data_IF_974116854892
#
_entry.id   IF_974116854892
#
_cell.length_a   1.000
_cell.length_b   1.000
_cell.length_c   1.000
_cell.angle_alpha   90.00
_cell.angle_beta   90.00
_cell.angle_gamma   90.00
#
_symmetry.space_group_name_H-M   'P 1'
#
loop_
_entity.id
_entity.type
_entity.pdbx_description
1 polymer ?
#
# COMPACT_ATOMS: atom_id res chain seq x y z
N UNK A 1 2.38 17.96 -13.94
CA UNK A 1 1.57 16.42 -14.01
C UNK A 1 0.49 16.45 -14.64
N UNK A 2 -0.16 15.84 -15.53
CA UNK A 2 -1.66 15.69 -16.44
C UNK A 2 -2.54 14.91 -15.97
N UNK A 3 -3.56 14.77 -15.60
CA UNK A 3 -4.36 14.39 -14.95
C UNK A 3 -5.39 13.83 -16.26
N UNK A 4 -5.45 12.36 -16.90
CA UNK A 4 -6.43 11.96 -17.88
C UNK A 4 -7.65 11.81 -17.65
N UNK A 5 -8.26 11.57 -16.48
CA UNK A 5 -9.43 11.90 -15.82
C UNK A 5 -9.57 11.84 -13.97
N UNK A 6 -10.35 11.66 -13.96
CA UNK A 6 -10.92 11.31 -12.78
C UNK A 6 -12.26 10.32 -12.16
N UNK A 7 -11.80 9.85 -11.15
CA UNK A 7 -13.62 9.03 -10.91
C UNK A 7 -13.36 9.36 -9.37
N UNK A 8 -14.99 9.03 -9.42
CA UNK A 8 -15.70 9.20 -7.72
C UNK A 8 -15.32 7.91 -6.68
N UNK A 9 -15.50 8.10 -5.73
CA UNK A 9 -15.35 7.14 -4.57
C UNK A 9 -15.88 6.77 -3.53
N UNK A 10 -17.55 6.06 -4.16
CA UNK A 10 -18.63 6.30 -2.87
C UNK A 10 -18.36 5.23 -1.68
N UNK A 11 -18.51 6.23 -0.48
CA UNK A 11 -18.37 5.46 0.79
C UNK A 11 -19.23 5.00 1.56
N UNK A 12 -19.69 4.42 1.80
CA UNK A 12 -20.86 4.26 3.28
C UNK A 12 -21.13 4.87 4.80
N UNK A 13 -21.84 5.09 4.77
CA UNK A 13 -22.12 6.23 6.07
C UNK A 13 -21.46 5.68 7.36
N UNK A 14 -20.74 4.76 7.47
CA UNK A 14 -19.83 3.95 8.68
C UNK A 14 -18.45 4.34 8.45
N UNK A 15 -17.74 4.11 7.15
CA UNK A 15 -16.73 4.98 7.04
C UNK A 15 -16.53 6.55 7.07
N UNK A 16 -17.67 6.92 6.54
CA UNK A 16 -18.13 8.36 6.83
C UNK A 16 -17.76 8.84 7.73
N UNK A 17 -18.56 8.53 8.84
CA UNK A 17 -18.62 8.83 10.37
C UNK A 17 -17.40 8.70 11.04
N UNK A 18 -16.42 7.30 10.74
CA UNK A 18 -14.88 6.90 10.82
C UNK A 18 -14.16 7.49 10.26
N UNK A 19 -14.06 8.80 9.21
CA UNK A 19 -13.21 9.27 8.04
C UNK A 19 -12.28 8.46 7.65
N UNK A 20 -13.14 7.24 7.47
CA UNK A 20 -11.73 6.59 6.52
C UNK A 20 -11.76 6.39 4.86
N UNK A 21 -13.15 7.45 4.50
CA UNK A 21 -12.65 7.97 2.74
C UNK A 21 -11.59 9.08 2.72
N UNK A 22 -11.02 9.93 4.34
CA UNK A 22 -10.39 11.15 4.22
C UNK A 22 -8.67 10.72 4.51
N UNK A 23 -8.92 9.49 4.99
CA UNK A 23 -7.82 8.66 5.52
C UNK A 23 -6.86 7.52 4.24
N UNK A 24 -7.25 7.53 3.27
CA UNK A 24 -6.63 6.81 2.32
C UNK A 24 -4.97 6.18 2.56
N UNK A 25 -4.33 5.25 2.49
CA UNK A 25 -3.40 5.22 2.53
C UNK A 25 -2.87 4.15 2.04
N UNK A 26 -3.48 3.27 1.30
CA UNK A 26 -3.21 2.25 0.44
C UNK A 26 -4.37 2.11 -0.52
N UNK A 27 -4.32 2.19 -2.28
CA UNK A 27 -5.17 1.12 -2.93
C UNK A 27 -4.82 0.18 -4.17
N UNK A 28 -5.79 -1.15 -4.40
CA UNK A 28 -4.99 -1.56 -5.40
C UNK A 28 -6.24 -1.86 -6.45
N UNK A 29 -6.10 -2.35 -7.26
CA UNK A 29 -7.43 -2.38 -8.35
C UNK A 29 -7.33 -4.28 -8.72
N UNK A 30 -8.62 -4.59 -9.10
CA UNK A 30 -8.48 -6.07 -9.10
C UNK A 30 -9.86 -6.65 -9.89
N UNK A 31 -10.00 -6.30 -11.37
CA UNK A 31 -11.07 -6.38 -12.26
C UNK A 31 -11.33 -4.85 -11.86
N UNK A 32 -12.91 -5.18 -11.35
CA UNK A 32 -13.93 -4.69 -11.63
C UNK A 32 -14.18 -3.70 -10.04
N UNK A 33 -13.00 -4.19 -9.24
CA UNK A 33 -12.77 -3.38 -7.74
C UNK A 33 -11.85 -2.60 -7.74
N UNK A 34 -11.94 -1.72 -6.32
CA UNK A 34 -11.07 -1.41 -6.01
C UNK A 34 -11.02 -1.91 -3.90
N UNK A 35 -9.54 -2.32 -3.57
CA UNK A 35 -9.24 -2.96 -2.43
C UNK A 35 -8.79 -1.14 -2.10
N UNK A 36 -9.24 -0.55 -0.88
CA UNK A 36 -8.51 0.66 -0.13
C UNK A 36 -8.38 0.06 1.02
N UNK A 37 -7.20 0.66 2.20
CA UNK A 37 -6.90 0.69 3.65
C UNK A 37 -6.50 2.21 3.79
N UNK A 38 -7.11 2.38 5.01
CA UNK A 38 -6.72 3.81 5.59
C UNK A 38 -5.83 3.92 6.84
N UNK A 39 -5.14 4.46 7.42
CA UNK A 39 -4.41 4.12 8.47
C UNK A 39 -4.56 4.70 9.83
N UNK A 40 -6.09 5.15 10.31
CA UNK A 40 -6.99 5.73 11.36
C UNK A 40 -7.65 4.09 11.28
N UNK A 41 -7.88 3.19 10.99
CA UNK A 41 -8.81 1.94 10.83
C UNK A 41 -7.97 0.70 10.84
N UNK A 42 -8.62 -0.22 11.42
CA UNK A 42 -8.58 -2.12 11.21
C UNK A 42 -9.21 -2.89 10.13
N UNK A 43 -9.46 -2.09 9.30
CA UNK A 43 -10.10 -2.66 8.01
C UNK A 43 -9.74 -2.31 6.79
N UNK A 44 -10.19 -3.22 5.35
CA UNK A 44 -10.24 -2.87 3.71
C UNK A 44 -11.43 -3.15 3.55
N UNK A 45 -11.55 -1.97 3.18
CA UNK A 45 -13.08 -1.65 2.08
C UNK A 45 -12.25 -2.42 0.21
N UNK A 46 -13.57 -2.24 0.20
CA UNK A 46 -13.73 -2.62 -1.41
C UNK A 46 -14.97 -2.23 -2.14
N UNK A 47 -14.79 -1.36 -2.99
CA UNK A 47 -15.64 -0.53 -3.83
C UNK A 47 -15.87 -1.41 -5.10
N UNK A 48 -16.53 -1.37 -5.47
CA UNK A 48 -17.26 -2.10 -6.82
C UNK A 48 -17.44 -0.78 -8.05
N UNK A 49 -17.14 -0.80 -9.25
CA UNK A 49 -16.93 0.18 -10.23
C UNK A 49 -18.50 0.23 -10.80
N UNK A 50 -18.89 0.98 -11.46
CA UNK A 50 -20.40 1.15 -12.03
C UNK A 50 -19.86 0.52 -13.59
N UNK A 51 -18.52 0.34 -14.56
CA UNK A 51 -18.17 0.01 -15.22
C UNK A 51 -16.93 -0.28 -15.38
N UNK A 52 -16.90 -1.86 -15.56
CA UNK A 52 -15.19 -2.39 -15.76
C UNK A 52 -14.48 -1.89 -16.21
N UNK A 53 -14.66 -1.86 -17.72
CA UNK A 53 -13.73 -1.07 -18.56
C UNK A 53 -13.15 0.21 -19.09
N UNK A 54 -14.33 1.19 -18.06
CA UNK A 54 -14.11 2.56 -18.18
C UNK A 54 -14.95 3.43 -16.78
N UNK A 55 -14.48 2.87 -15.85
CA UNK A 55 -15.00 3.23 -14.67
C UNK A 55 -15.14 4.71 -14.26
N UNK A 56 -16.31 5.22 -14.41
CA UNK A 56 -16.47 6.78 -13.82
C UNK A 56 -16.49 6.62 -11.73
N UNK A 57 -17.30 5.49 -11.65
CA UNK A 57 -17.46 5.41 -10.00
C UNK A 57 -17.16 4.36 -9.43
N UNK A 58 -17.10 4.41 -8.71
CA UNK A 58 -16.26 3.09 -7.22
C UNK A 58 -17.69 3.53 -5.99
N UNK A 59 -18.29 2.37 -5.90
CA UNK A 59 -19.57 2.12 -4.60
C UNK A 59 -19.72 1.31 -3.96
N UNK A 60 -20.81 0.62 -4.00
CA UNK A 60 -21.65 -0.28 -3.42
C UNK A 60 -20.54 -0.87 -2.39
N UNK A 61 -19.89 -0.69 -1.29
CA UNK A 61 -18.66 -0.58 -0.41
C UNK A 61 -19.14 -1.46 0.58
N UNK A 62 -18.03 -2.49 0.81
CA UNK A 62 -17.99 -3.59 1.46
C UNK A 62 -17.15 -3.75 2.78
N UNK A 63 -17.00 -3.28 3.70
CA UNK A 63 -15.94 -2.95 5.11
C UNK A 63 -15.41 -4.74 5.46
N UNK A 64 -14.28 -4.89 5.10
CA UNK A 64 -13.70 -6.34 6.11
C UNK A 64 -13.36 -5.97 7.10
N UNK A 65 -13.07 -6.23 8.70
CA UNK A 65 -13.08 -6.20 9.59
C UNK A 65 -11.47 -6.70 9.59
N UNK A 66 -9.68 -6.61 10.54
CA UNK A 66 -8.88 -7.66 10.61
C UNK A 66 -9.24 -8.51 11.23
N UNK A 67 -10.25 -8.13 12.51
CA UNK A 67 -10.13 -8.77 13.60
C UNK A 67 -11.11 -10.40 12.95
N UNK A 68 -12.03 -10.06 11.73
CA UNK A 68 -12.57 -11.24 11.51
C UNK A 68 -12.03 -12.32 11.03
N UNK A 69 -11.20 -11.24 10.20
CA UNK A 69 -9.85 -12.48 9.74
C UNK A 69 -8.91 -13.28 10.03
N UNK A 70 -8.16 -12.38 11.24
CA UNK A 70 -7.09 -12.59 11.50
C UNK A 70 -6.98 -12.76 12.91
N UNK A 71 -6.19 -12.99 14.02
CA UNK A 71 -5.77 -12.50 15.45
C UNK A 71 -4.95 -11.69 15.42
N UNK A 72 -5.30 -10.38 16.00
CA UNK A 72 -4.55 -9.60 16.10
C UNK A 72 -3.54 -9.30 16.88
N UNK A 73 -2.59 -8.91 17.55
CA UNK A 73 -1.35 -9.16 18.51
C UNK A 73 -1.88 -8.28 19.63
N UNK A 74 -3.01 -7.15 19.10
CA UNK A 74 -3.06 -6.59 20.27
C UNK A 74 -4.30 -7.01 21.43
N UNK A 75 -4.52 -6.34 22.66
CA UNK A 75 -5.96 -6.84 22.68
C UNK A 75 -7.00 -6.13 22.71
N UNK A 76 -6.85 -5.39 22.08
CA UNK A 76 -8.44 -4.53 21.53
C UNK A 76 -8.39 -4.88 19.82
N UNK A 77 -9.32 -5.64 19.58
CA UNK A 77 -9.25 -6.23 17.68
C UNK A 77 -9.91 -4.72 17.34
N UNK A 78 -10.52 -3.95 17.78
CA UNK A 78 -11.05 -2.44 17.44
C UNK A 78 -10.05 -1.46 17.33
N UNK A 79 -8.86 -1.78 17.78
CA UNK A 79 -7.85 -0.62 17.98
C UNK A 79 -7.15 -0.15 16.40
N UNK A 80 -6.69 -0.04 16.39
CA UNK A 80 -6.23 0.86 14.65
C UNK A 80 -5.04 0.34 14.29
N UNK A 81 -4.89 -0.50 13.58
CA UNK A 81 -3.56 -1.25 12.73
C UNK A 81 -3.35 -0.63 11.83
N UNK A 82 -3.26 0.33 11.46
CA UNK A 82 -2.45 1.53 10.34
C UNK A 82 -2.06 0.71 9.23
N UNK A 83 -3.09 0.48 8.53
CA UNK A 83 -2.50 -0.30 6.88
C UNK A 83 -1.92 0.55 6.16
N UNK A 84 -1.11 0.57 5.62
CA UNK A 84 -0.07 1.38 4.76
C UNK A 84 0.26 0.82 3.78
N UNK A 85 -0.13 -0.06 3.60
CA UNK A 85 0.12 -0.92 2.03
C UNK A 85 -0.71 -2.14 1.78
N UNK A 86 -1.66 -2.34 0.49
CA UNK A 86 -2.74 -3.88 0.80
C UNK A 86 -1.73 -3.72 -0.89
N UNK A 87 -1.64 -5.17 -1.30
CA UNK A 87 -1.05 -5.76 -2.30
C UNK A 87 -2.46 -6.76 -3.22
N UNK A 88 -2.62 -7.21 -4.11
CA UNK A 88 -3.06 -8.57 -4.96
C UNK A 88 -2.95 -9.49 -5.50
N UNK A 89 -2.74 -10.91 -5.10
CA UNK A 89 -1.78 -11.50 -5.82
C UNK A 89 -2.64 -12.80 -5.90
N UNK A 90 -2.85 -13.31 -7.22
CA UNK A 90 -3.58 -14.60 -7.10
C UNK A 90 -4.74 -15.02 -6.38
N UNK A 91 -4.88 -15.81 -5.51
CA UNK A 91 -5.62 -16.11 -4.74
C UNK A 91 -5.85 -14.84 -3.30
N UNK A 92 -4.99 -14.35 -3.10
CA UNK A 92 -5.19 -13.77 -2.15
C UNK A 92 -4.62 -12.28 -1.56
N UNK A 93 -4.87 -11.47 -0.86
CA UNK A 93 -4.96 -10.21 -0.89
C UNK A 93 -3.85 -10.16 0.42
N UNK A 94 -2.52 -9.23 0.23
CA UNK A 94 -1.61 -8.61 1.68
C UNK A 94 -2.19 -6.98 2.06
N UNK A 95 -1.75 -7.54 3.42
CA UNK A 95 -1.65 -5.90 3.98
C UNK A 95 -0.59 -6.00 4.61
N UNK A 96 -0.51 -4.87 4.96
CA UNK A 96 0.85 -4.80 6.02
C UNK A 96 0.61 -3.44 6.59
N UNK A 97 0.45 -3.79 7.99
CA UNK A 97 0.61 -1.94 8.96
C UNK A 97 2.17 -1.63 9.65
N UNK A 98 1.94 -0.02 9.74
CA UNK A 98 3.03 1.02 9.31
C UNK A 98 4.46 -0.03 10.58
N UNK A 99 3.84 -0.76 11.29
CA UNK A 99 5.04 -1.07 12.17
C UNK A 99 5.92 -0.11 13.28
N UNK A 100 5.24 1.23 12.88
CA UNK A 100 5.50 2.49 13.44
C UNK A 100 5.58 2.92 15.63
N UNK A 101 6.22 3.74 15.59
CA UNK A 101 5.88 4.26 17.05
C UNK A 101 5.46 6.06 16.37
N UNK A 102 4.98 6.49 17.17
CA UNK A 102 3.74 7.51 17.26
C UNK A 102 4.65 8.60 18.43
N UNK A 103 4.72 9.84 17.98
CA UNK A 103 4.83 10.49 18.48
C UNK A 103 4.00 11.66 19.06
N UNK A 104 3.22 11.96 19.89
CA UNK A 104 1.81 13.01 20.38
C UNK A 104 2.45 14.34 19.85
N UNK A 105 1.47 14.58 18.80
CA UNK A 105 1.36 16.26 18.21
C UNK A 105 1.32 17.05 19.06
N UNK A 106 1.38 18.44 19.17
CA UNK A 106 1.63 19.36 19.84
C UNK A 106 0.03 19.98 19.42
N UNK A 107 -0.95 20.76 19.86
CA UNK A 107 -2.14 21.13 19.12
C UNK A 107 -2.33 22.45 19.78
N UNK A 108 -2.77 23.14 19.08
CA UNK A 108 -2.56 24.79 19.19
C UNK A 108 -3.19 25.79 20.71
N UNK A 109 -4.01 24.69 21.16
CA UNK A 109 -4.55 24.86 22.67
C UNK A 109 -3.52 24.85 23.89
N UNK A 110 -2.34 23.59 23.43
CA UNK A 110 -1.26 23.73 23.92
C UNK A 110 -0.52 24.44 23.96
N UNK A 111 -0.03 24.63 24.99
CA UNK A 111 1.34 25.86 25.57
C UNK A 111 2.10 25.11 26.69
N UNK A 112 3.43 25.80 26.45
CA UNK A 112 4.45 26.06 27.45
C UNK A 112 4.44 24.37 27.79
N UNK A 113 4.52 24.16 29.66
CA UNK A 113 4.73 22.63 29.68
C UNK A 113 4.19 21.10 29.29
N UNK A 114 2.74 21.52 28.82
CA UNK A 114 2.27 20.81 28.57
C UNK A 114 2.18 20.66 26.99
N UNK A 115 2.43 21.24 26.67
CA UNK A 115 2.92 20.83 25.33
C UNK A 115 4.24 20.29 24.94
N UNK A 116 5.37 20.32 25.91
CA UNK A 116 6.67 19.41 26.21
C UNK A 116 6.60 18.54 26.60
N UNK A 117 5.38 18.17 27.88
CA UNK A 117 4.95 16.90 27.80
C UNK A 117 4.44 16.04 26.79
N UNK A 118 3.89 16.37 25.88
CA UNK A 118 3.33 15.78 24.74
C UNK A 118 4.43 15.58 23.77
N UNK A 119 4.66 16.41 23.58
CA UNK A 119 6.02 15.96 22.23
C UNK A 119 7.00 14.51 22.85
N UNK A 120 7.48 14.70 24.18
CA UNK A 120 7.86 13.73 24.95
C UNK A 120 7.25 12.57 25.09
N UNK A 121 5.94 12.37 24.60
CA UNK A 121 5.22 11.23 24.37
C UNK A 121 5.38 10.50 23.16
N UNK A 122 6.18 8.80 23.47
CA UNK A 122 5.95 8.10 21.96
C UNK A 122 5.13 6.81 22.37
N UNK A 123 4.55 6.62 21.67
CA UNK A 123 3.48 5.49 21.88
C UNK A 123 3.88 4.14 21.43
N UNK A 124 3.28 2.93 21.21
CA UNK A 124 3.04 2.00 20.05
C UNK A 124 1.76 1.33 20.33
N UNK A 125 1.60 0.55 18.89
CA UNK A 125 0.15 -0.01 19.16
C UNK A 125 1.15 -1.32 18.24
N UNK A 126 0.32 -2.55 19.16
CA UNK A 126 0.70 -4.10 18.53
C UNK A 126 -0.19 -4.24 17.24
N UNK A 127 -1.08 -3.68 17.31
CA UNK A 127 -2.05 -4.22 16.01
C UNK A 127 -1.20 -3.43 14.82
N UNK A 128 -0.37 -2.48 14.81
CA UNK A 128 0.35 -1.97 13.37
C UNK A 128 1.74 -2.65 13.20
N UNK A 129 2.03 -4.47 14.08
CA UNK A 129 2.92 -4.58 14.02
C UNK A 129 2.45 -6.13 12.74
N UNK A 130 1.87 -6.02 11.82
CA UNK A 130 1.35 -7.02 11.13
C UNK A 130 2.00 -6.98 9.63
N UNK A 131 2.69 -8.46 9.27
CA UNK A 131 1.79 -8.10 7.84
C UNK A 131 0.79 -9.20 7.53
N UNK A 132 0.12 -9.49 7.00
CA UNK A 132 -1.38 -10.47 6.82
C UNK A 132 -1.52 -11.11 5.24
N UNK A 133 -1.46 -12.26 5.35
CA UNK A 133 -2.02 -12.66 3.55
C UNK A 133 -3.78 -13.76 4.07
N UNK A 134 -4.58 -13.32 2.98
CA UNK A 134 -5.75 -13.09 3.57
C UNK A 134 -6.22 -13.62 2.05
N UNK A 135 -7.26 -14.90 2.21
CA UNK A 135 -7.64 -15.55 1.24
C UNK A 135 -8.77 -14.61 0.54
N UNK A 136 -8.81 -15.23 -0.23
CA UNK A 136 -9.77 -13.87 -2.11
C UNK A 136 -10.21 -15.43 -2.51
N UNK A 137 -12.02 -15.26 -1.82
CA UNK A 137 -13.01 -15.74 -2.80
C UNK A 137 -13.58 -15.18 -3.94
N UNK A 138 -14.52 -16.35 -4.88
CA UNK A 138 -15.23 -15.04 -5.72
C UNK A 138 -17.13 -15.42 -4.76
N UNK A 139 -17.48 -14.04 -4.32
CA UNK A 139 -18.94 -14.56 -3.90
C UNK A 139 -19.63 -13.73 -4.98
N UNK A 140 -20.71 -14.16 -5.51
CA UNK A 140 -21.73 -13.45 -6.38
C UNK A 140 -21.32 -12.67 -7.49
N UNK A 141 -19.75 -12.91 -8.18
CA UNK A 141 -18.95 -12.40 -9.29
C UNK A 141 -18.28 -11.17 -8.44
N UNK A 142 -17.97 -11.16 -7.18
CA UNK A 142 -17.51 -9.82 -6.92
C UNK A 142 -16.57 -10.94 -5.66
N UNK A 143 -14.66 -10.53 -5.64
CA UNK A 143 -13.64 -10.76 -5.15
C UNK A 143 -14.01 -10.44 -3.46
N UNK A 144 -14.09 -11.81 -2.46
CA UNK A 144 -14.39 -11.39 -1.44
C UNK A 144 -13.57 -11.96 -0.30
N UNK A 145 -13.21 -10.85 1.14
CA UNK A 145 -11.92 -11.52 1.62
C UNK A 145 -12.46 -12.74 2.62
N UNK A 146 -11.82 -13.73 2.79
CA UNK A 146 -12.57 -14.91 4.04
C UNK A 146 -11.52 -15.15 5.11
N UNK A 147 -11.83 -15.96 6.54
CA UNK A 147 -10.92 -16.29 6.61
C UNK A 147 -10.30 -17.37 6.45
N UNK A 148 -10.63 -18.35 6.01
CA UNK A 148 -10.52 -19.69 4.80
C UNK A 148 -11.17 -20.18 4.13
N UNK A 149 -10.78 -20.08 2.87
CA UNK A 149 -11.02 -21.53 2.05
C UNK A 149 -10.44 -22.44 1.61
N UNK A 150 -10.65 -23.17 0.59
CA UNK A 150 -10.44 -23.82 -0.21
C UNK A 150 -9.78 -23.44 -1.44
N UNK A 151 -8.36 -23.86 -1.82
CA UNK A 151 -8.01 -23.14 -2.50
C UNK A 151 -7.02 -24.40 -3.71
N UNK A 152 -6.91 -24.49 -4.51
CA UNK A 152 -6.33 -25.27 -5.28
C UNK A 152 -6.50 -27.01 -4.55
N UNK A 153 -8.04 -27.39 -3.84
CA UNK A 153 -7.62 -28.69 -3.31
C UNK A 153 -7.01 -28.37 -1.66
N UNK A 154 -6.92 -27.39 -1.67
CA UNK A 154 -5.92 -27.60 -0.34
C UNK A 154 -7.16 -26.33 0.66
N UNK A 155 -6.78 -26.74 2.06
CA UNK A 155 -7.49 -25.27 2.85
C UNK A 155 -6.47 -24.43 2.98
N UNK A 156 -6.70 -23.09 3.04
CA UNK A 156 -6.10 -22.08 3.10
C UNK A 156 -6.96 -21.19 4.25
N UNK A 157 -6.21 -20.80 4.99
CA UNK A 157 -6.38 -19.79 6.01
C UNK A 157 -5.68 -18.67 6.32
N UNK A 158 -6.61 -17.27 6.49
CA UNK A 158 -5.66 -15.77 6.31
C UNK A 158 -4.94 -16.69 7.84
N UNK A 159 -3.61 -15.44 7.35
CA UNK A 159 -2.44 -16.07 8.16
C UNK A 159 -1.77 -14.62 8.17
N UNK A 160 -0.83 -14.56 9.67
CA UNK A 160 -0.04 -13.37 10.01
C UNK A 160 0.96 -13.73 10.73
N UNK A 161 2.16 -12.48 10.14
CA UNK A 161 3.42 -12.48 10.60
C UNK A 161 2.95 -11.21 11.58
N UNK A 162 3.28 -11.62 12.54
CA UNK A 162 2.86 -10.76 13.97
C UNK A 162 3.65 -11.21 15.60
N UNK A 163 3.56 -10.59 16.29
CA UNK A 163 3.97 -10.92 17.95
C UNK A 163 5.16 -10.81 17.89
N UNK A 164 5.63 -11.84 18.30
CA UNK A 164 7.30 -12.05 18.35
C UNK A 164 7.98 -12.36 17.42
N UNK A 165 7.10 -12.72 16.01
CA UNK A 165 7.80 -12.65 15.08
C UNK A 165 7.85 -11.39 13.95
N UNK A 166 7.21 -10.19 14.46
CA UNK A 166 6.79 -9.12 13.61
C UNK A 166 7.99 -8.81 12.93
N UNK A 167 8.23 -7.58 12.03
CA UNK A 167 9.17 -6.89 11.77
C UNK A 167 10.08 -6.29 12.14
N UNK A 168 9.54 -6.05 13.63
CA UNK A 168 10.56 -4.66 14.63
C UNK A 168 11.38 -5.70 15.33
N UNK A 169 11.12 -7.00 16.07
CA UNK A 169 11.31 -8.00 16.57
C UNK A 169 13.17 -8.87 15.30
N UNK A 170 12.21 -9.29 14.08
CA UNK A 170 13.40 -9.31 12.76
C UNK A 170 14.24 -8.17 12.84
N UNK A 171 14.23 -6.85 12.96
CA UNK A 171 14.85 -5.55 12.35
C UNK A 171 16.07 -5.31 13.66
N UNK A 172 15.48 -6.18 14.49
CA UNK A 172 16.19 -5.78 16.35
C UNK A 172 17.56 -6.08 16.59
N UNK A 173 18.75 -6.13 15.67
CA UNK A 173 20.01 -6.51 15.55
C UNK A 173 20.64 -6.33 13.94
N UNK A 174 19.71 -5.54 13.15
CA UNK A 174 19.77 -5.01 11.89
C UNK A 174 20.92 -4.10 11.65
N UNK A 175 22.16 -3.58 11.08
CA UNK A 175 23.51 -2.88 11.24
C UNK A 175 22.78 -1.93 11.22
N UNK A 176 21.54 -1.20 9.82
CA UNK A 176 21.37 0.13 9.08
C UNK A 176 19.78 0.13 10.28
N UNK A 177 19.07 -0.86 10.66
CA UNK A 177 17.76 0.04 10.92
C UNK A 177 17.54 -0.03 12.80
N UNK A 178 18.01 -1.07 12.97
CA UNK A 178 18.22 -0.99 14.17
C UNK A 178 18.13 -0.01 15.22
N UNK A 179 18.58 1.06 15.30
CA UNK A 179 18.80 1.91 15.96
C UNK A 179 18.27 3.03 15.18
N UNK A 180 16.89 2.94 14.42
CA UNK A 180 15.48 3.36 14.10
C UNK A 180 14.39 3.02 14.68
N UNK A 181 14.40 1.96 15.32
CA UNK A 181 13.14 1.16 15.57
C UNK A 181 12.54 1.78 16.96
N UNK A 182 13.60 2.64 17.45
CA UNK A 182 12.80 3.45 18.81
C UNK A 182 12.78 5.21 18.52
N UNK A 183 12.80 5.11 17.80
CA UNK A 183 12.60 6.68 16.51
C UNK A 183 11.15 6.48 16.32
N UNK A 184 10.11 7.61 16.60
CA UNK A 184 8.82 7.85 15.72
C UNK A 184 9.17 7.57 14.17
N UNK A 185 7.95 7.64 13.85
CA UNK A 185 7.98 7.48 12.00
C UNK A 185 8.06 8.66 11.33
N UNK A 186 7.21 9.41 11.77
CA UNK A 186 7.72 11.05 11.49
C UNK A 186 8.75 11.98 12.32
N UNK A 187 9.53 11.20 12.68
CA UNK A 187 10.93 11.54 13.21
C UNK A 187 12.13 11.07 12.46
N UNK A 188 11.83 10.43 11.46
CA UNK A 188 12.76 8.97 10.38
C UNK A 188 13.04 8.17 11.13
N UNK A 189 12.35 7.72 11.83
CA UNK A 189 11.86 6.58 12.61
C UNK A 189 11.44 5.33 11.73
N UNK A 190 11.49 3.91 11.84
CA UNK A 190 10.59 2.77 11.20
C UNK A 190 9.52 3.09 11.05
N UNK A 191 9.28 2.95 9.64
CA UNK A 191 7.71 3.16 9.63
C UNK A 191 7.77 2.56 7.77
N UNK A 192 6.80 1.67 7.70
CA UNK A 192 6.51 0.85 6.44
C UNK A 192 5.29 1.40 5.68
N UNK A 193 5.19 1.83 4.68
CA UNK A 193 3.91 2.37 3.78
C UNK A 193 3.84 1.75 2.33
N UNK A 194 4.48 0.81 1.86
CA UNK A 194 3.68 0.14 0.53
C UNK A 194 4.36 -1.25 1.06
N UNK A 195 3.79 -2.36 -0.23
CA UNK A 195 3.96 -3.49 -0.15
C UNK A 195 3.22 -3.86 -1.56
N UNK A 196 4.48 -5.05 -2.14
CA UNK A 196 4.30 -5.64 -3.30
C UNK A 196 4.68 -6.85 -3.39
N UNK A 197 4.03 -7.67 -4.07
CA UNK A 197 4.32 -9.13 -3.85
C UNK A 197 4.14 -9.57 -5.53
N UNK A 198 5.11 -10.71 -5.59
CA UNK A 198 5.56 -11.38 -6.73
C UNK A 198 5.92 -12.14 -6.65
N UNK A 199 5.20 -12.98 -6.84
CA UNK A 199 5.04 -14.70 -6.62
C UNK A 199 5.21 -15.30 -5.26
N UNK A 200 6.42 -15.87 -4.71
CA UNK A 200 6.82 -16.01 -3.26
C UNK A 200 7.16 -14.73 -2.76
N UNK A 201 7.74 -13.45 -3.44
CA UNK A 201 8.36 -12.12 -2.68
C UNK A 201 7.48 -11.40 -2.15
N UNK A 202 8.03 -10.70 -1.01
CA UNK A 202 6.74 -9.39 -0.86
C UNK A 202 8.32 -8.75 -0.35
N UNK A 203 7.71 -7.29 -1.17
CA UNK A 203 8.71 -6.30 -1.29
C UNK A 203 7.94 -5.23 -0.33
N UNK A 204 8.58 -4.45 0.93
CA UNK A 204 7.90 -3.70 1.51
C UNK A 204 8.65 -2.62 2.06
N UNK A 205 8.10 -1.45 1.22
CA UNK A 205 8.54 0.41 1.45
C UNK A 205 8.85 0.37 2.59
N UNK A 206 9.68 0.99 3.12
CA UNK A 206 10.13 2.04 4.06
C UNK A 206 10.00 3.31 3.65
N UNK A 207 9.25 4.39 4.42
CA UNK A 207 8.97 5.87 4.87
C UNK A 207 10.42 6.05 5.15
N UNK A 208 10.26 5.18 6.36
CA UNK A 208 11.67 5.44 7.48
C UNK A 208 12.50 4.77 7.72
N UNK A 209 13.71 4.56 8.42
CA UNK A 209 14.63 5.61 7.98
C UNK A 209 14.92 5.60 6.82
N UNK A 210 15.38 7.29 6.26
CA UNK A 210 16.12 7.59 5.44
C UNK A 210 17.52 7.67 5.04
N UNK A 211 17.97 6.75 4.77
CA UNK A 211 19.97 7.40 5.48
C UNK A 211 20.79 7.93 4.71
N UNK A 212 21.35 9.13 4.78
CA UNK A 212 21.96 10.47 4.09
C UNK A 212 21.63 9.80 2.35
N UNK A 213 20.37 9.97 2.00
CA UNK A 213 19.72 10.18 0.96
C UNK A 213 19.06 8.85 0.23
N UNK A 214 19.27 7.69 1.28
CA UNK A 214 18.69 6.38 0.34
C UNK A 214 17.80 5.69 0.78
N UNK A 215 16.68 5.53 0.32
CA UNK A 215 15.80 4.65 0.66
C UNK A 215 16.16 3.13 0.86
N UNK A 216 14.88 2.29 1.63
CA UNK A 216 15.50 1.45 1.83
C UNK A 216 13.93 0.43 1.18
N UNK A 217 13.88 -0.70 0.69
CA UNK A 217 12.55 -1.90 0.61
C UNK A 217 12.86 -3.30 0.92
N UNK A 218 12.63 -3.85 2.29
CA UNK A 218 12.56 -4.95 2.25
C UNK A 218 12.12 -6.11 1.56
N UNK A 219 13.04 -6.90 1.45
CA UNK A 219 12.32 -8.16 0.65
C UNK A 219 12.21 -9.48 1.51
N UNK A 220 11.11 -10.31 1.51
CA UNK A 220 10.76 -11.17 2.28
C UNK A 220 10.45 -12.30 1.66
N UNK A 221 10.79 -13.55 2.23
CA UNK A 221 9.51 -15.14 1.21
C UNK A 221 8.84 -15.12 2.47
N UNK A 222 7.75 -14.77 3.04
CA UNK A 222 6.54 -15.12 4.01
C UNK A 222 5.79 -16.90 3.30
N UNK A 223 5.83 -17.80 4.25
CA UNK A 223 5.02 -19.17 4.11
C UNK A 223 4.25 -19.33 5.17
N UNK A 224 3.18 -20.09 4.67
CA UNK A 224 2.27 -20.93 5.65
C UNK A 224 2.76 -21.80 6.70
N UNK A 225 3.19 -21.23 7.72
CA UNK A 225 3.96 -22.65 8.93
C UNK A 225 2.38 -23.78 8.74
N UNK A 226 3.32 -24.70 8.67
CA UNK A 226 2.02 -26.19 8.42
C UNK A 226 1.37 -26.42 9.77
N UNK A 227 2.55 -26.32 10.74
CA UNK A 227 2.27 -26.79 11.92
C UNK A 227 0.74 -25.42 12.83
N UNK A 228 0.79 -24.11 12.19
CA UNK A 228 0.17 -23.16 12.72
C UNK A 228 -0.60 -22.49 11.50
N UNK A 229 -1.46 -22.77 10.90
CA UNK A 229 -1.80 -22.01 9.52
C UNK A 229 -2.22 -20.58 9.93
N UNK A 230 -3.06 -19.81 10.70
CA UNK A 230 -2.89 -18.74 10.73
C UNK A 230 -1.75 -18.36 10.87
N UNK A 231 -0.64 -18.67 10.99
CA UNK A 231 0.89 -18.20 11.32
C UNK A 231 1.74 -17.91 10.23
N UNK A 232 2.28 -16.89 9.34
CA UNK A 232 3.33 -16.83 8.46
C UNK A 232 4.34 -17.11 9.20
N UNK A 233 5.79 -17.37 8.37
CA UNK A 233 7.20 -17.25 8.67
C UNK A 233 8.05 -17.35 7.28
N UNK A 234 9.26 -17.17 7.55
CA UNK A 234 9.88 -16.35 6.85
C UNK A 234 11.22 -17.49 6.06
N UNK A 235 10.97 -17.80 5.09
CA UNK A 235 12.29 -18.70 4.44
C UNK A 235 13.78 -17.58 4.87
N UNK A 236 14.68 -18.19 4.82
CA UNK A 236 15.94 -17.74 4.87
C UNK A 236 16.59 -17.54 3.14
N UNK A 237 17.45 -16.53 2.81
CA UNK A 237 17.99 -16.33 1.73
C UNK A 237 19.30 -17.27 1.74
N UNK A 238 20.04 -17.10 0.84
CA UNK A 238 20.81 -18.04 0.72
C UNK A 238 22.08 -17.59 1.65
N UNK A 239 22.39 -16.33 1.90
CA UNK A 239 22.81 -15.66 3.40
C UNK A 239 22.84 -16.22 4.76
N UNK A 240 21.67 -17.26 4.96
CA UNK A 240 20.65 -17.25 6.30
C UNK A 240 19.69 -16.19 6.83
N UNK A 241 19.96 -14.68 6.02
CA UNK A 241 18.78 -14.16 6.88
C UNK A 241 17.45 -14.37 5.76
N UNK A 242 16.47 -13.89 7.05
CA UNK A 242 14.78 -13.80 6.79
C UNK A 242 14.47 -12.49 5.44
N UNK A 243 15.59 -11.54 5.60
CA UNK A 243 15.24 -10.64 4.41
C UNK A 243 16.55 -10.34 3.93
N UNK A 244 16.08 -9.71 2.69
CA UNK A 244 16.74 -8.96 2.10
C UNK A 244 16.73 -7.25 2.34
N UNK A 245 17.61 -6.22 1.65
CA UNK A 245 17.79 -5.00 1.67
C UNK A 245 17.98 -4.54 0.39
N UNK A 246 17.20 -3.80 -0.08
CA UNK A 246 17.23 -3.04 -1.46
C UNK A 246 17.56 -1.29 -0.87
N UNK A 247 17.99 -0.74 -1.56
CA UNK A 247 19.01 0.44 -1.49
C UNK A 247 18.77 1.36 -2.52
N UNK A 248 17.71 2.31 -2.50
CA UNK A 248 17.23 3.05 -3.42
C UNK A 248 17.82 4.39 -3.58
N UNK A 249 17.96 5.06 -4.45
CA UNK A 249 18.44 6.53 -4.64
C UNK A 249 16.82 7.31 -5.11
N UNK A 250 16.33 7.92 -4.16
CA UNK A 250 15.01 8.40 -4.17
C UNK A 250 15.02 10.19 -4.28
N UNK A 251 16.11 10.20 -4.32
CA UNK A 251 16.67 11.98 -4.26
C UNK A 251 15.90 12.42 -2.85
N UNK A 252 16.57 11.73 -1.78
CA UNK A 252 16.30 11.52 -0.49
C UNK A 252 14.92 11.78 0.17
N UNK A 253 13.98 10.59 -0.62
CA UNK A 253 12.80 10.74 -0.22
C UNK A 253 12.37 9.50 0.02
N UNK A 254 11.16 9.06 0.93
CA UNK A 254 11.46 7.96 1.81
C UNK A 254 10.07 6.79 0.55
N UNK A 255 10.16 5.31 0.91
CA UNK A 255 8.99 4.93 0.17
C UNK A 255 7.44 5.29 0.53
N UNK A 256 6.67 5.67 0.23
CA UNK A 256 5.04 5.55 0.63
C UNK A 256 4.39 4.69 0.00
N UNK A 257 4.19 3.89 -1.09
CA UNK A 257 3.70 2.93 -1.77
C UNK A 257 4.63 1.85 -3.20
N UNK A 258 4.44 0.73 -3.09
CA UNK A 258 5.04 0.19 -3.90
C UNK A 258 4.05 -0.58 -4.92
N UNK A 259 3.90 -0.56 -6.07
CA UNK A 259 2.89 -1.20 -7.12
C UNK A 259 3.50 -1.83 -8.23
N UNK A 260 3.31 -3.09 -8.31
CA UNK A 260 3.95 -4.24 -9.36
C UNK A 260 3.46 -3.89 -10.67
N UNK A 261 4.34 -3.67 -11.65
CA UNK A 261 4.12 -3.59 -12.99
C UNK A 261 5.18 -4.80 -13.60
N UNK A 262 4.83 -5.28 -14.60
CA UNK A 262 5.25 -6.28 -14.46
C UNK A 262 6.52 -6.91 -14.12
N UNK A 263 7.58 -7.08 -14.42
CA UNK A 263 8.79 -7.32 -13.79
C UNK A 263 9.30 -6.01 -13.00
N UNK A 264 8.65 -4.87 -13.26
CA UNK A 264 9.14 -4.05 -12.83
C UNK A 264 8.37 -3.53 -11.20
N UNK A 265 8.74 -2.39 -10.29
CA UNK A 265 8.58 -1.77 -9.39
C UNK A 265 7.73 -0.19 -9.37
N UNK A 266 6.51 0.06 -9.54
CA UNK A 266 6.29 1.76 -9.58
C UNK A 266 6.69 2.00 -7.67
N UNK A 267 7.49 3.20 -7.69
CA UNK A 267 7.35 3.42 -6.21
C UNK A 267 6.87 4.90 -6.04
N UNK A 268 5.89 4.98 -5.40
CA UNK A 268 5.44 6.19 -4.83
C UNK A 268 6.84 6.57 -3.48
N UNK A 269 7.12 7.94 -3.94
CA UNK A 269 8.10 8.91 -3.19
C UNK A 269 7.82 9.74 -2.34
N UNK A 270 7.46 10.12 -1.20
CA UNK A 270 7.60 11.36 -0.18
C UNK A 270 8.36 12.12 1.01
N UNK A 271 7.91 12.56 1.27
CA UNK A 271 9.17 13.18 2.79
C UNK A 271 9.00 12.12 4.15
N UNK A 272 10.03 11.88 4.51
CA UNK A 272 9.90 11.00 5.56
C UNK A 272 9.23 11.00 6.65
N UNK A 273 9.66 12.57 7.03
CA UNK A 273 8.78 13.81 8.07
C UNK A 273 7.67 14.40 7.79
N UNK A 274 7.38 14.83 8.88
CA UNK A 274 5.79 15.68 8.69
C UNK A 274 6.23 17.13 8.31
N UNK A 275 6.98 17.10 7.20
CA UNK A 275 7.01 18.20 6.44
C UNK A 275 6.49 17.95 5.16
N UNK A 276 5.92 18.99 4.02
CA UNK A 276 5.54 19.06 2.61
C UNK A 276 7.02 19.16 1.92
N UNK A 277 6.50 18.40 1.03
CA UNK A 277 8.04 18.00 -0.08
C UNK A 277 7.25 17.13 -1.35
N UNK A 278 8.37 17.31 -2.15
CA UNK A 278 7.82 16.63 -3.00
C UNK A 278 7.26 15.33 -3.26
N UNK A 279 6.35 15.13 -3.88
CA UNK A 279 5.76 13.42 -4.35
C UNK A 279 5.89 12.91 -5.76
N UNK A 280 6.89 12.17 -5.83
CA UNK A 280 7.25 11.18 -7.09
C UNK A 280 7.03 9.85 -6.91
N UNK A 281 6.60 9.90 -8.57
CA UNK A 281 6.72 8.11 -9.26
C UNK A 281 7.53 8.10 -9.77
N UNK A 282 8.89 6.80 -8.99
CA UNK A 282 9.82 6.05 -9.73
C UNK A 282 9.46 4.95 -10.03
N UNK A 283 10.02 4.50 -11.19
CA UNK A 283 10.50 2.63 -11.64
C UNK A 283 11.87 2.19 -11.80
N UNK A 284 11.47 1.19 -10.74
CA UNK A 284 12.80 0.14 -9.93
C UNK A 284 12.18 -0.81 -11.42
N UNK A 285 13.20 -1.01 -12.50
CA UNK A 285 13.46 -1.83 -13.29
C UNK A 285 14.20 -3.15 -13.06
N UNK A 286 13.34 -4.10 -13.54
CA UNK A 286 13.98 -5.66 -13.21
C UNK A 286 13.50 -5.73 -11.57
N UNK A 287 12.73 -4.94 -10.47
CA UNK A 287 12.72 -5.43 -9.38
C UNK A 287 12.29 -6.66 -9.07
N UNK A 288 11.46 -7.24 -9.74
CA UNK A 288 10.95 -8.65 -9.48
C UNK A 288 12.12 -9.87 -10.12
N UNK A 289 13.15 -9.44 -10.75
CA UNK A 289 13.70 -10.06 -11.45
C UNK A 289 15.62 -10.01 -10.37
N UNK A 290 15.46 -9.56 -9.18
CA UNK A 290 16.79 -8.83 -8.65
C UNK A 290 17.20 -10.50 -7.62
N UNK A 291 18.33 -10.79 -8.04
CA UNK A 291 18.23 -12.18 -7.45
C UNK A 291 19.62 -12.29 -6.25
N UNK A 292 19.49 -10.82 -5.63
CA UNK A 292 20.55 -10.44 -4.89
C UNK A 292 20.19 -8.80 -4.01
N UNK A 293 20.65 -8.78 -2.83
CA UNK A 293 20.69 -7.21 -2.51
C UNK A 293 21.19 -6.56 -3.56
N UNK A 294 20.25 -5.03 -3.57
CA UNK A 294 20.64 -4.08 -4.70
C UNK A 294 20.74 -2.57 -4.25
N UNK A 295 21.81 -2.03 -4.81
CA UNK A 295 21.87 -0.67 -4.52
C UNK A 295 21.47 0.29 -5.92
N UNK A 296 20.51 0.35 -5.90
CA UNK A 296 19.14 0.50 -6.56
C UNK A 296 19.32 2.14 -7.46
N UNK A 297 20.31 2.61 -8.67
CA UNK A 297 20.16 3.93 -9.16
C UNK A 297 20.20 3.94 -10.90
N UNK A 298 20.76 5.18 -11.32
CA UNK A 298 20.80 5.46 -12.72
C UNK A 298 19.66 5.02 -13.29
N UNK A 299 20.15 4.00 -14.18
CA UNK A 299 19.16 3.78 -14.96
C UNK A 299 17.75 2.34 -14.27
N UNK A 300 18.56 2.36 -13.51
CA UNK A 300 17.23 0.76 -12.33
C UNK A 300 16.21 1.91 -11.63
N UNK A 301 16.91 2.91 -11.62
CA UNK A 301 15.82 3.37 -10.64
C UNK A 301 15.12 5.06 -11.85
N UNK A 302 14.28 5.12 -12.58
CA UNK A 302 13.94 5.95 -13.26
C UNK A 302 12.67 6.90 -12.54
N UNK A 303 12.74 8.17 -12.61
CA UNK A 303 11.63 9.36 -12.06
C UNK A 303 10.91 8.99 -13.23
N UNK A 304 9.52 8.46 -13.47
CA UNK A 304 8.43 8.67 -13.95
C UNK A 304 7.42 9.99 -13.81
N UNK A 305 7.67 10.58 -12.95
CA UNK A 305 6.56 12.03 -12.68
C UNK A 305 6.42 12.91 -11.29
N UNK A 306 6.56 13.83 -11.25
CA UNK A 306 5.70 14.55 -10.00
C UNK A 306 4.32 14.68 -10.10
N UNK A 307 3.89 14.56 -8.54
CA UNK A 307 2.74 15.12 -8.43
C UNK A 307 2.60 15.94 -7.34
N UNK A 308 1.41 16.63 -7.92
CA UNK A 308 1.33 17.89 -7.16
C UNK A 308 1.14 17.79 -5.22
N UNK A 309 2.00 18.45 -5.00
CA UNK A 309 1.84 18.45 -3.38
C UNK A 309 1.90 20.48 -2.59
N UNK A 310 1.21 20.45 -1.56
CA UNK A 310 1.05 21.88 -1.26
C UNK A 310 0.92 21.64 0.38
N UNK A 311 1.00 22.73 0.58
CA UNK A 311 0.84 23.14 2.23
C UNK A 311 -0.44 22.52 2.92
N UNK A 312 -0.73 21.80 3.55
CA UNK A 312 -1.97 21.19 4.36
C UNK A 312 -2.89 20.63 3.23
N UNK A 313 -2.65 19.92 1.76
CA UNK A 313 -3.21 19.65 0.87
C UNK A 313 -3.16 18.45 0.15
N UNK A 314 -3.81 17.63 -0.34
CA UNK A 314 -3.29 16.70 -1.36
C UNK A 314 -2.19 15.53 -1.18
N UNK A 315 -1.69 15.27 0.24
CA UNK A 315 -1.09 13.70 0.71
C UNK A 315 -1.32 12.65 -0.37
N UNK A 316 -0.30 12.60 -1.81
CA UNK A 316 -1.32 11.25 -2.28
C UNK A 316 0.13 10.16 -1.57
N UNK A 317 -0.80 9.40 -0.77
CA UNK A 317 -0.47 7.85 -0.28
C UNK A 317 -0.35 6.66 -0.95
N UNK A 318 -1.32 6.77 -1.94
CA UNK A 318 -1.66 5.46 -2.40
C UNK A 318 -1.58 5.31 -4.06
N UNK A 319 -1.34 4.46 -4.70
CA UNK A 319 -1.33 4.26 -6.26
C UNK A 319 -1.52 2.68 -6.35
N UNK A 320 -2.69 2.77 -7.70
CA UNK A 320 -2.87 1.25 -8.25
C UNK A 320 -2.46 1.10 -9.52
N UNK A 321 -2.50 0.53 -10.76
CA UNK A 321 -2.48 0.87 -11.90
C UNK A 321 -3.90 0.23 -11.81
N UNK A 322 -4.51 1.17 -13.29
CA UNK A 322 -5.44 0.85 -13.90
C UNK A 322 -5.79 0.14 -15.63
N UNK A 323 -6.27 -0.97 -15.59
CA UNK A 323 -6.68 -1.76 -16.85
C UNK A 323 -4.81 -2.47 -17.14
N UNK A 324 -4.98 -2.41 -18.57
CA UNK A 324 -3.28 -3.27 -18.79
C UNK A 324 -1.98 -2.23 -18.42
N UNK A 325 -0.83 -2.74 -17.44
CA UNK A 325 -0.12 -2.24 -17.36
C UNK A 325 0.90 -1.47 -18.75
N UNK A 326 0.95 -2.29 -19.59
CA UNK A 326 1.57 -1.13 -21.20
C UNK A 326 0.21 0.08 -20.95
N UNK A 327 -0.37 0.35 -20.76
CA UNK A 327 -1.32 1.89 -20.76
C UNK A 327 -0.70 2.99 -19.79
N UNK A 328 0.34 2.14 -18.48
CA UNK A 328 0.55 2.99 -17.79
C UNK A 328 -0.38 4.01 -17.14
N UNK A 329 -1.47 3.58 -16.74
CA UNK A 329 -2.65 4.28 -16.16
C UNK A 329 -2.18 3.95 -14.57
N UNK A 330 -2.29 5.31 -13.68
CA UNK A 330 -2.46 5.30 -12.47
C UNK A 330 -3.55 5.35 -11.90
N UNK A 331 -4.21 5.14 -10.39
CA UNK A 331 -4.83 5.63 -9.82
C UNK A 331 -4.03 6.15 -8.79
N UNK A 332 -4.44 7.68 -8.38
CA UNK A 332 -4.10 7.89 -7.07
C UNK A 332 -5.06 8.58 -6.12
N UNK A 333 -5.02 7.92 -4.55
CA UNK A 333 -5.47 8.44 -3.68
C UNK A 333 -4.83 9.07 -2.72
N UNK A 334 -5.41 9.43 -1.97
CA UNK A 334 -4.92 10.77 -0.91
C UNK A 334 -5.12 10.79 0.65
N UNK A 335 -4.15 10.70 1.65
CA UNK A 335 -4.58 10.86 2.86
C UNK A 335 -4.78 12.65 3.06
N UNK A 336 -5.95 12.80 3.70
CA UNK A 336 -6.00 14.73 4.17
C UNK A 336 -6.43 15.01 2.42
N UNK A 337 -7.73 14.39 1.71
CA UNK A 337 -7.50 14.95 0.08
C UNK A 337 -7.88 16.42 0.37
N UNK A 338 -7.41 17.71 -0.44
CA UNK A 338 -7.98 18.83 -0.24
C UNK A 338 -9.67 18.90 -0.46
N UNK A 339 -9.53 20.09 -0.20
CA UNK A 339 -11.68 20.48 0.01
C UNK A 339 -12.31 20.47 -1.11
N UNK A 340 -11.21 20.52 -2.61
CA UNK A 340 -12.02 21.06 -3.67
C UNK A 340 -11.96 19.07 -4.14
N UNK A 341 -11.26 17.80 -3.57
CA UNK A 341 -11.40 16.70 -3.97
C UNK A 341 -13.24 16.09 -3.16
N UNK A 342 -13.48 16.74 -2.56
CA UNK A 342 -14.87 16.33 -1.41
C UNK A 342 -15.88 16.91 -2.41
N UNK A 343 -17.03 16.24 -2.70
CA UNK A 343 -18.21 16.55 -3.38
C UNK A 343 -19.31 17.01 -2.52
N UNK A 344 -20.06 17.60 -2.63
CA UNK A 344 -20.99 17.96 -1.44
C UNK A 344 -21.93 16.77 -1.05
N UNK A 345 -21.96 15.52 -1.96
CA UNK A 345 -22.56 14.42 -1.77
C UNK A 345 -21.36 13.23 -0.86
N UNK A 346 -20.46 13.80 -0.86
CA UNK A 346 -19.75 12.90 0.49
C UNK A 346 -18.96 11.72 -0.44
N UNK A 347 -18.79 11.97 -1.56
CA UNK A 347 -17.62 11.41 -2.74
C UNK A 347 -16.20 12.08 -2.91
N UNK A 348 -15.24 11.20 -3.08
CA UNK A 348 -14.00 11.57 -2.68
C UNK A 348 -13.63 11.22 -4.47
N UNK A 349 -12.47 12.50 -4.54
CA UNK A 349 -12.38 12.56 -6.40
C UNK A 349 -11.02 12.07 -6.28
N UNK A 350 -10.57 10.76 -6.93
CA UNK A 350 -9.16 10.18 -7.10
C UNK A 350 -8.53 10.42 -8.61
N UNK A 351 -7.52 10.74 -8.74
CA UNK A 351 -6.74 11.25 -10.03
C UNK A 351 -6.48 9.81 -10.91
N UNK A 352 -6.99 9.82 -11.85
CA UNK A 352 -6.44 8.63 -12.84
C UNK A 352 -5.32 10.01 -13.77
N UNK A 353 -3.77 9.43 -13.59
CA UNK A 353 -2.87 9.94 -14.12
C UNK A 353 -2.28 8.54 -15.16
N UNK A 354 -1.64 9.35 -16.83
CA UNK A 354 -0.79 8.78 -17.35
C UNK A 354 0.91 8.89 -16.67
N UNK A 355 1.62 7.59 -17.05
CA UNK A 355 2.51 7.27 -17.03
C UNK A 355 3.36 7.82 -18.45
N UNK A 356 4.80 8.89 -18.59
CA UNK A 356 5.14 9.08 -19.56
C UNK A 356 5.69 7.85 -20.16
N UNK A 357 5.77 7.70 -21.52
CA UNK A 357 6.46 6.12 -22.34
C UNK A 357 5.16 5.45 -22.33
N UNK A 358 4.50 5.25 -21.63
CA UNK A 358 3.10 4.27 -22.17
C UNK A 358 2.45 4.58 -23.41
N UNK A 359 2.92 3.26 -24.41
CA UNK A 359 2.06 3.57 -25.94
C UNK A 359 0.46 3.48 -25.83
N UNK A 360 0.03 4.34 -26.25
CA UNK A 360 -1.70 4.06 -26.04
C UNK A 360 -2.24 2.90 -26.59
N UNK A 361 -2.87 1.88 -26.02
CA UNK A 361 -3.28 1.22 -26.78
C UNK A 361 -4.01 0.97 -28.24
N UNK A 362 -3.58 0.32 -28.99
CA UNK A 362 -4.12 0.35 -30.27
C UNK A 362 -5.47 0.49 -30.28
N UNK A 363 -6.53 1.25 -30.43
CA UNK A 363 -7.88 0.75 -30.78
C UNK A 363 -7.80 0.02 -31.80
N UNK A 364 -8.47 -1.28 -30.77
CA UNK A 364 -9.11 -2.53 -31.88
C UNK A 364 -10.03 -2.30 -32.66
N UNK A 365 -9.30 -2.15 -34.16
CA UNK A 365 -9.89 -1.58 -35.48
C UNK A 365 -11.11 -3.35 -35.26
N UNK A 366 -12.22 -2.43 -35.17
CA UNK A 366 -13.45 -3.86 -35.12
C UNK A 366 -13.00 -4.04 -36.90
N UNK A 367 -12.93 -5.83 -36.58
CA UNK A 367 -12.88 -6.35 -37.85
C UNK A 367 -14.47 -6.54 -38.77
N UNK A 368 -14.67 -5.52 -39.42
CA UNK A 368 -15.84 -5.52 -40.57
C UNK A 368 -15.44 -6.75 -41.20
N UNK A 369 -16.09 -8.00 -41.00
CA UNK A 369 -16.71 -9.23 -41.82
C UNK A 369 -17.34 -8.92 -42.73
N UNK A 370 -16.40 -8.70 -43.89
CA UNK A 370 -17.25 -8.48 -45.29
C UNK A 370 -17.76 -10.13 -45.66
N UNK A 371 -19.04 -10.18 -45.82
CA UNK A 371 -20.06 -11.01 -46.37
C UNK A 371 -19.55 -10.98 -48.10
N UNK A 372 -18.86 -12.03 -48.12
CA UNK A 372 -19.24 -12.32 -49.88
C UNK A 372 -20.37 -12.78 -49.77
N UNK A 373 -21.58 -12.18 -50.75
CA UNK A 373 -22.27 -12.86 -51.43
C UNK A 373 -21.62 -13.69 -52.26
N UNK A 374 -21.36 -14.82 -52.53
CA UNK A 374 -21.89 -15.89 -53.70
C UNK A 374 -22.95 -15.73 -54.38
N UNK A 375 -22.94 -15.35 -55.85
CA UNK A 375 -23.68 -15.75 -56.81
C UNK A 375 -23.32 -16.76 -57.75
#
# INVERSE_FOLDING_TARGET
MTVERTVLLWFGRASQDAATHTNLSAVRTDGKVLWLAGDETASIERLTADDEDKPTEYGDERTFRLADLVTLPGDDPDEEADIEGIARTGDFLWAVGSHSLRRRQIKDRHSGPKALKRLARITGQENRQILVRIPVVDVDGLPTLVAEAEIGGERQHAAALAGHDNLRELLRYDEHLSPFLAIPSKDNGLDVEGIAVQGDRVYLGLRGPVLRGWAFVLELRPYVNPAEPARLRLREFEDGLPYRKHVLDLDGLGVRDLCPSGDDILVLAGPTMALDGPVRIYRWRGACQAAMPEIVRGDRIVRELELTYGEGDDHAEGIGLIGPAEDGRVLVVHDSPAADRMTADGAIVADIIRLPGAEPAAASAGSARRRSARR
#
